data_IF_319785871150
#
_entry.id   IF_319785871150
#
_cell.length_a   1.000
_cell.length_b   1.000
_cell.length_c   1.000
_cell.angle_alpha   90.00
_cell.angle_beta   90.00
_cell.angle_gamma   90.00
#
_symmetry.space_group_name_H-M   'P 1'
#
loop_
_entity.id
_entity.type
_entity.pdbx_description
1 polymer ?
#
# COMPACT_ATOMS: atom_id res chain seq x y z
N UNK A 1 26.94 11.32 -1.51
CA UNK A 1 26.85 10.65 -0.39
C UNK A 1 25.11 10.31 0.08
N UNK A 2 24.65 9.54 -0.36
CA UNK A 2 23.61 9.18 0.84
C UNK A 2 24.41 7.95 1.63
N UNK A 3 24.42 8.20 2.86
CA UNK A 3 24.79 7.20 3.93
C UNK A 3 24.59 5.96 3.61
N UNK A 4 25.17 5.28 4.34
CA UNK A 4 24.96 3.86 4.19
C UNK A 4 23.63 3.06 5.08
N UNK A 5 22.75 4.19 5.07
CA UNK A 5 20.86 3.73 5.61
C UNK A 5 20.31 5.51 5.22
N UNK A 6 18.97 4.91 4.01
CA UNK A 6 18.18 6.25 4.31
C UNK A 6 17.20 5.60 4.72
N UNK A 7 16.07 6.57 5.21
CA UNK A 7 14.96 5.75 5.56
C UNK A 7 13.75 7.11 5.30
N UNK A 8 12.86 6.67 4.84
CA UNK A 8 11.64 7.92 5.09
C UNK A 8 10.08 7.10 5.93
N UNK A 9 9.76 8.10 6.34
CA UNK A 9 8.48 7.89 7.38
C UNK A 9 7.66 8.88 6.96
N UNK A 10 6.17 8.15 6.56
CA UNK A 10 5.13 9.26 6.04
C UNK A 10 3.83 8.80 7.00
N UNK A 11 2.82 9.68 7.45
CA UNK A 11 1.61 9.52 8.07
C UNK A 11 0.88 10.28 7.46
N UNK A 12 -0.36 9.34 6.75
CA UNK A 12 -1.30 10.28 5.99
C UNK A 12 -2.85 9.77 6.39
N UNK A 13 -3.60 10.63 5.67
CA UNK A 13 -5.14 10.67 5.89
C UNK A 13 -5.53 11.08 4.76
N UNK A 14 -6.14 9.87 3.32
CA UNK A 14 -7.33 9.93 3.06
C UNK A 14 -8.62 10.40 2.47
N UNK A 15 -9.74 11.58 2.35
CA UNK A 15 -10.37 10.88 1.99
C UNK A 15 -11.37 10.99 0.52
N UNK A 16 -11.45 10.17 0.13
CA UNK A 16 -12.72 10.35 -1.45
C UNK A 16 -13.96 10.38 -1.01
N UNK A 17 -14.32 10.98 -2.07
CA UNK A 17 -16.06 11.49 -1.42
C UNK A 17 -16.44 11.28 -3.44
N UNK A 18 -17.70 10.85 -3.02
CA UNK A 18 -18.79 11.40 -4.11
C UNK A 18 -18.11 10.11 -5.32
N UNK A 19 -17.24 8.74 -4.85
CA UNK A 19 -17.35 7.42 -5.67
C UNK A 19 -18.30 7.10 -6.31
N UNK A 20 -18.81 7.11 -7.59
CA UNK A 20 -19.60 6.24 -7.85
C UNK A 20 -19.46 4.36 -8.26
N UNK A 21 -19.73 3.79 -7.79
CA UNK A 21 -19.59 1.93 -8.00
C UNK A 21 -20.83 1.72 -8.77
N UNK A 22 -19.96 0.85 -9.84
CA UNK A 22 -21.45 0.45 -10.17
C UNK A 22 -21.92 -1.17 -10.09
N UNK A 23 -22.73 -1.23 -9.83
CA UNK A 23 -23.12 -2.44 -8.52
C UNK A 23 -24.16 -3.13 -9.34
N UNK A 24 -23.65 -4.40 -9.48
CA UNK A 24 -24.26 -5.47 -10.04
C UNK A 24 -25.37 -6.21 -8.84
N UNK A 25 -26.65 -6.22 -9.35
CA UNK A 25 -28.10 -6.45 -8.02
C UNK A 25 -28.32 -7.38 -9.01
N UNK A 26 -27.97 -8.80 -9.49
CA UNK A 26 -28.29 -9.87 -9.95
C UNK A 26 -29.09 -10.12 -11.40
N UNK A 27 -29.95 -8.34 -12.17
CA UNK A 27 -30.48 -8.13 -12.74
C UNK A 27 -29.91 -7.18 -13.81
N UNK A 28 -28.59 -7.04 -13.41
CA UNK A 28 -28.57 -5.38 -13.93
C UNK A 28 -27.30 -5.07 -13.15
N UNK A 29 -26.52 -3.87 -13.55
CA UNK A 29 -26.16 -2.59 -13.19
C UNK A 29 -26.87 -1.89 -12.51
N UNK A 30 -26.48 -1.18 -11.52
CA UNK A 30 -27.34 -0.21 -11.00
C UNK A 30 -26.12 1.07 -10.74
N UNK A 31 -25.56 2.23 -10.87
CA UNK A 31 -24.78 3.68 -10.47
C UNK A 31 -24.93 3.71 -9.09
N UNK A 32 -24.57 2.95 -7.96
CA UNK A 32 -24.53 3.65 -6.49
C UNK A 32 -23.53 3.97 -6.13
N UNK A 33 -24.01 5.67 -5.65
CA UNK A 33 -22.80 6.19 -5.07
C UNK A 33 -22.49 6.20 -3.68
N UNK A 34 -21.34 5.46 -3.60
CA UNK A 34 -20.51 5.27 -2.35
C UNK A 34 -20.21 6.54 -2.28
N UNK A 35 -21.20 7.24 -0.97
CA UNK A 35 -20.86 8.79 -0.52
C UNK A 35 -19.55 9.21 -0.19
N UNK A 36 -18.85 7.98 0.13
CA UNK A 36 -17.44 8.32 1.05
C UNK A 36 -16.73 7.35 1.17
N UNK A 37 -15.05 7.52 1.30
CA UNK A 37 -14.48 6.32 1.92
C UNK A 37 -13.21 7.39 2.54
N UNK A 38 -12.93 6.79 3.57
CA UNK A 38 -11.85 7.17 4.43
C UNK A 38 -10.74 6.47 4.51
N UNK A 39 -9.39 6.84 4.65
CA UNK A 39 -8.28 5.09 4.64
C UNK A 39 -7.30 6.52 5.85
N UNK A 40 -6.87 5.70 7.18
CA UNK A 40 -5.63 6.13 7.42
C UNK A 40 -4.27 5.09 7.29
N UNK A 41 -3.04 5.71 7.15
CA UNK A 41 -2.22 4.88 6.63
C UNK A 41 -0.87 5.48 7.38
N UNK A 42 0.32 4.78 7.53
CA UNK A 42 1.73 4.61 7.67
C UNK A 42 2.67 4.40 6.45
N UNK A 43 3.50 4.68 6.35
CA UNK A 43 4.13 4.14 5.29
C UNK A 43 6.05 4.05 5.55
N UNK A 44 6.57 3.38 5.59
CA UNK A 44 8.35 3.54 6.15
C UNK A 44 8.57 2.78 4.76
N UNK A 45 9.54 3.57 4.46
CA UNK A 45 10.42 2.72 3.75
C UNK A 45 12.08 2.75 3.94
N UNK A 46 13.30 1.87 3.57
CA UNK A 46 14.43 1.91 4.54
C UNK A 46 15.64 1.24 3.51
N UNK A 47 16.62 1.16 3.29
CA UNK A 47 17.75 0.83 2.65
C UNK A 47 18.35 0.70 3.02
N UNK A 48 19.59 0.15 3.19
CA UNK A 48 20.95 -0.04 4.12
C UNK A 48 21.87 -0.47 2.93
N UNK A 49 23.16 -0.36 3.31
CA UNK A 49 24.58 -1.18 2.72
C UNK A 49 24.85 -1.49 3.96
N UNK A 50 25.27 -2.20 5.00
CA UNK A 50 25.77 -2.41 6.24
C UNK A 50 26.92 -2.68 5.81
N UNK A 51 27.46 -3.77 5.09
CA UNK A 51 28.65 -3.69 4.51
C UNK A 51 28.92 -3.72 2.82
N UNK A 52 29.95 -3.15 2.38
CA UNK A 52 29.89 -2.30 0.96
C UNK A 52 29.25 -3.40 -0.02
N UNK A 53 29.72 -4.89 -0.02
CA UNK A 53 28.65 -5.74 -1.33
C UNK A 53 27.37 -5.93 -0.78
N UNK A 54 26.41 -5.64 0.33
CA UNK A 54 25.18 -6.22 1.19
C UNK A 54 24.26 -4.91 0.74
N UNK A 55 23.38 -4.60 -0.08
CA UNK A 55 21.98 -4.10 -0.22
C UNK A 55 20.71 -4.44 0.76
N UNK A 56 20.51 -3.93 1.36
CA UNK A 56 19.23 -4.46 1.93
C UNK A 56 17.68 -3.32 1.60
N UNK A 57 16.65 -3.49 1.29
CA UNK A 57 15.52 -2.43 1.16
C UNK A 57 14.70 -3.10 2.15
N UNK A 58 13.92 -2.32 2.82
CA UNK A 58 12.54 -2.59 3.73
C UNK A 58 11.02 -1.58 3.26
N UNK A 59 10.16 -2.05 2.99
CA UNK A 59 9.43 -1.32 2.59
C UNK A 59 7.94 -1.66 3.25
N UNK A 60 7.41 -1.01 4.40
CA UNK A 60 5.53 -1.52 4.98
C UNK A 60 5.00 -0.39 5.28
N UNK A 61 3.78 -0.68 4.66
CA UNK A 61 2.53 -0.13 4.37
C UNK A 61 1.53 -0.67 5.59
N UNK A 62 0.83 0.30 6.32
CA UNK A 62 -0.29 -0.06 7.40
C UNK A 62 -1.39 0.80 6.90
N UNK A 63 -2.85 0.10 6.67
CA UNK A 63 -3.73 1.13 6.44
C UNK A 63 -4.85 0.69 7.26
N UNK A 64 -5.92 1.36 7.62
CA UNK A 64 -6.81 1.42 8.15
C UNK A 64 -8.22 2.39 7.65
N UNK A 65 -8.65 1.11 6.20
CA UNK A 65 -9.59 1.79 5.31
C UNK A 65 -10.87 1.83 5.95
N UNK A 66 -11.84 2.54 5.63
CA UNK A 66 -13.54 2.60 6.00
C UNK A 66 -14.27 2.98 5.34
N UNK A 67 -15.83 2.77 5.02
CA UNK A 67 -16.66 3.58 4.42
C UNK A 67 -17.48 4.14 5.36
N UNK A 68 -16.93 5.83 4.77
CA UNK A 68 -17.40 6.57 5.73
C UNK A 68 -19.16 6.93 5.54
N UNK A 69 -19.53 6.80 4.42
CA UNK A 69 -20.80 6.38 3.61
C UNK A 69 -20.96 5.54 2.70
N UNK A 70 -21.54 4.16 2.58
CA UNK A 70 -22.03 3.57 1.52
C UNK A 70 -23.39 2.74 1.58
N UNK A 71 -24.57 3.60 1.82
CA UNK A 71 -25.87 3.13 2.51
C UNK A 71 -26.65 2.56 0.94
N UNK A 72 -26.45 2.32 0.12
CA UNK A 72 -26.99 1.09 -1.17
C UNK A 72 -25.94 0.58 -1.71
N UNK A 73 -25.65 -0.55 -1.16
CA UNK A 73 -24.14 -1.43 -2.13
C UNK A 73 -25.35 -2.43 -2.68
N UNK A 74 -24.56 -3.71 -3.27
CA UNK A 74 -25.67 -4.58 -3.97
C UNK A 74 -26.11 -5.72 -2.50
N UNK A 75 -25.42 -5.46 -1.36
CA UNK A 75 -25.48 -6.19 -0.15
C UNK A 75 -26.45 -5.51 1.08
N UNK A 76 -26.87 -4.50 0.90
CA UNK A 76 -27.24 -3.53 1.85
C UNK A 76 -26.11 -2.07 2.55
N UNK A 77 -26.25 -1.82 3.27
CA UNK A 77 -25.70 -0.63 4.24
C UNK A 77 -24.10 -1.10 4.49
N UNK A 78 -23.22 -0.43 3.54
CA UNK A 78 -21.42 -1.04 4.35
C UNK A 78 -20.62 0.11 4.99
N UNK A 79 -21.83 1.30 5.11
CA UNK A 79 -21.39 2.39 6.39
C UNK A 79 -20.60 1.64 7.77
N UNK A 80 -19.26 2.25 7.45
CA UNK A 80 -18.38 1.77 8.96
C UNK A 80 -17.62 0.75 9.02
N UNK A 81 -17.86 -0.19 7.87
CA UNK A 81 -17.48 -1.41 6.81
C UNK A 81 -16.20 -0.98 6.40
N UNK A 82 -15.09 -2.20 6.42
CA UNK A 82 -13.72 -2.13 5.82
C UNK A 82 -14.09 -2.41 4.04
N UNK A 83 -13.46 -1.95 3.02
CA UNK A 83 -13.57 -2.23 1.80
C UNK A 83 -12.83 -3.46 1.51
N UNK A 84 -13.31 -4.34 0.72
CA UNK A 84 -12.70 -5.42 0.92
C UNK A 84 -11.34 -5.42 -0.43
N UNK A 85 -10.44 -6.30 -0.49
CA UNK A 85 -9.50 -6.31 -1.57
C UNK A 85 -8.34 -5.12 -0.74
N UNK A 86 -8.15 -4.11 -0.03
CA UNK A 86 -7.58 -3.28 0.44
C UNK A 86 -6.80 -4.21 1.62
N UNK A 87 -5.17 -5.10 2.01
CA UNK A 87 -4.68 -4.92 2.70
C UNK A 87 -4.52 -4.14 3.73
N UNK A 88 -4.38 -5.00 4.83
CA UNK A 88 -3.94 -3.84 6.27
C UNK A 88 -2.04 -3.44 6.32
N UNK A 89 -1.79 -5.32 6.00
CA UNK A 89 -0.23 -4.50 6.10
C UNK A 89 0.44 -5.10 5.05
N UNK A 90 1.05 -4.06 4.24
CA UNK A 90 1.48 -5.22 3.15
C UNK A 90 3.24 -4.49 3.71
N UNK A 91 3.67 -5.76 3.65
CA UNK A 91 5.52 -5.73 4.18
C UNK A 91 6.55 -6.24 2.40
N UNK A 92 7.47 -5.64 2.36
CA UNK A 92 8.02 -5.90 0.91
C UNK A 92 9.52 -5.56 1.75
N UNK A 93 10.31 -7.19 1.13
CA UNK A 93 11.86 -7.16 1.66
C UNK A 93 12.69 -7.61 0.49
N UNK A 94 13.67 -6.87 0.49
CA UNK A 94 14.68 -7.51 -0.33
C UNK A 94 16.24 -7.18 -0.08
N UNK A 95 16.93 -7.51 -1.04
CA UNK A 95 18.29 -8.03 -0.82
C UNK A 95 18.97 -7.68 -2.08
N UNK A 96 20.52 -7.39 -1.98
CA UNK A 96 21.11 -7.90 -3.43
C UNK A 96 22.71 -8.26 -2.69
N UNK A 97 23.14 -9.26 -3.45
CA UNK A 97 25.21 -9.38 -2.68
C UNK A 97 25.94 -8.78 -4.05
N UNK A 98 26.77 -8.14 -4.37
CA UNK A 98 27.08 -7.96 -5.12
C UNK A 98 29.11 -8.20 -4.94
N UNK A 99 29.49 -9.45 -5.56
CA UNK A 99 30.53 -10.08 -5.41
C UNK A 99 31.61 -9.95 -6.50
N UNK A 100 32.82 -8.83 -6.57
CA UNK A 100 33.57 -8.53 -7.55
C UNK A 100 33.92 -9.82 -7.92
N UNK A 101 34.92 -9.77 -9.31
CA UNK A 101 35.47 -11.11 -9.81
C UNK A 101 36.53 -10.44 -10.32
N UNK A 102 37.81 -11.65 -10.21
CA UNK A 102 38.90 -11.03 -10.36
C UNK A 102 39.53 -10.64 -11.65
N UNK A 103 38.51 -10.51 -12.70
CA UNK A 103 38.46 -9.92 -14.15
C UNK A 103 38.23 -8.78 -14.31
N UNK A 104 37.54 -8.15 -13.25
CA UNK A 104 36.88 -6.90 -12.56
C UNK A 104 35.40 -6.63 -12.92
N UNK A 105 34.48 -8.05 -13.71
CA UNK A 105 33.27 -7.97 -13.30
C UNK A 105 33.19 -8.24 -11.75
N UNK A 106 31.76 -8.08 -12.04
CA UNK A 106 30.68 -8.67 -10.50
C UNK A 106 30.00 -9.30 -10.40
N UNK A 107 29.21 -10.26 -10.19
CA UNK A 107 28.45 -11.09 -9.64
C UNK A 107 27.21 -10.47 -9.07
N UNK A 108 25.53 -10.51 -9.29
CA UNK A 108 24.67 -9.94 -8.34
C UNK A 108 23.93 -11.00 -8.21
#
# INVERSE_FOLDING_TARGET
DWGRYAMNLTAFRQDIKGFQSNVFTGTGFFLANAGSQRTWGVEFEGAANPVDPLTLNLAVTWLDPEYRSFPISSVGDLTGTRPAGIAEWTVVVGGQWEQPLPNGDAVV
#
